data_IF_170246279079
#
_entry.id   IF_170246279079
#
_cell.length_a   1.000
_cell.length_b   1.000
_cell.length_c   1.000
_cell.angle_alpha   90.00
_cell.angle_beta   90.00
_cell.angle_gamma   90.00
#
_symmetry.space_group_name_H-M   'P 1'
#
loop_
_entity.id
_entity.type
_entity.pdbx_description
1 polymer ?
#
# COMPACT_ATOMS: atom_id res chain seq x y z
N UNK A 1 1.11 27.62 2.12
CA UNK A 1 0.30 26.24 3.35
C UNK A 1 0.01 24.96 2.75
N UNK A 2 1.88 24.24 3.17
CA UNK A 2 2.25 23.09 2.72
C UNK A 2 1.39 22.28 3.76
N UNK A 3 0.44 21.59 3.07
CA UNK A 3 -0.46 20.46 3.86
C UNK A 3 -0.17 18.98 3.19
N UNK A 4 0.04 18.03 4.22
CA UNK A 4 1.06 16.66 3.62
C UNK A 4 -0.55 15.93 3.54
N UNK A 5 -1.19 15.36 2.50
CA UNK A 5 -2.17 14.83 2.53
C UNK A 5 -1.75 13.34 1.89
N UNK A 6 -2.33 11.92 2.88
CA UNK A 6 -1.99 10.88 2.20
C UNK A 6 -3.12 10.33 1.71
N UNK A 7 -3.16 9.30 0.65
CA UNK A 7 -4.46 8.82 0.10
C UNK A 7 -4.25 7.77 0.65
N UNK A 8 -5.78 7.04 1.53
CA UNK A 8 -5.14 5.90 2.22
C UNK A 8 -6.06 4.55 1.09
N UNK A 9 -5.09 3.79 1.40
CA UNK A 9 -5.20 2.53 0.79
C UNK A 9 -5.05 1.72 1.69
N UNK A 10 -6.79 0.88 1.55
CA UNK A 10 -6.50 -0.67 2.57
C UNK A 10 -6.48 -1.85 2.25
N UNK A 11 -5.94 -2.66 3.01
CA UNK A 11 -5.22 -4.42 2.64
C UNK A 11 -6.50 -4.60 1.87
N UNK A 12 -7.36 -4.71 1.99
CA UNK A 12 -8.57 -5.45 1.12
C UNK A 12 -8.49 -4.72 -0.63
N UNK A 13 -8.06 -3.73 -0.46
CA UNK A 13 -7.32 -3.47 -2.07
C UNK A 13 -6.40 -3.84 -2.55
N UNK A 14 -5.25 -4.36 -1.51
CA UNK A 14 -4.09 -4.71 -1.64
C UNK A 14 -4.36 -6.27 -2.14
N UNK A 15 -5.71 -6.64 -1.75
CA UNK A 15 -5.80 -8.31 -2.10
C UNK A 15 -6.05 -8.30 -3.14
N UNK A 16 -7.23 -7.18 -3.66
CA UNK A 16 -7.22 -6.99 -5.12
C UNK A 16 -6.34 -7.28 -6.40
N UNK A 17 -5.15 -6.71 -5.62
CA UNK A 17 -4.38 -6.32 -6.36
C UNK A 17 -3.77 -7.81 -6.69
N UNK A 18 -3.30 -8.33 -5.30
CA UNK A 18 -2.64 -9.65 -5.13
C UNK A 18 -3.60 -10.64 -5.99
N UNK A 19 -4.84 -10.63 -6.40
CA UNK A 19 -5.82 -11.40 -6.70
C UNK A 19 -5.55 -11.60 -8.62
N UNK A 20 -5.15 -9.80 -8.88
CA UNK A 20 -4.53 -10.10 -10.39
C UNK A 20 -3.11 -10.01 -10.59
N UNK A 21 -2.29 -11.20 -9.74
CA UNK A 21 -1.31 -11.48 -9.71
C UNK A 21 0.14 -10.03 -9.38
N UNK A 22 -1.07 -9.33 -9.13
CA UNK A 22 0.60 -8.16 -8.34
C UNK A 22 1.21 -9.17 -7.35
N UNK A 23 2.78 -9.07 -6.67
CA UNK A 23 3.15 -9.30 -6.38
C UNK A 23 3.88 -7.98 -5.40
N UNK A 24 4.37 -7.30 -6.08
CA UNK A 24 5.06 -6.13 -5.54
C UNK A 24 4.26 -4.88 -5.77
N UNK A 25 3.33 -4.47 -4.28
CA UNK A 25 2.61 -2.79 -4.57
C UNK A 25 3.75 -1.88 -4.67
N UNK A 26 3.73 -1.01 -5.47
CA UNK A 26 4.46 0.31 -5.33
C UNK A 26 3.54 1.49 -5.84
N UNK A 27 3.65 3.15 -5.18
CA UNK A 27 2.92 3.65 -5.55
C UNK A 27 2.86 3.99 -7.10
N UNK A 28 3.56 3.52 -7.88
CA UNK A 28 3.55 3.66 -9.58
C UNK A 28 2.47 2.25 -9.81
N UNK A 29 2.54 1.21 -9.35
CA UNK A 29 1.37 0.32 -9.76
C UNK A 29 -0.15 0.60 -8.94
N UNK A 30 0.04 1.15 -8.01
CA UNK A 30 -1.62 2.03 -7.42
C UNK A 30 -2.02 2.92 -8.44
N UNK A 31 -1.36 3.41 -9.29
CA UNK A 31 -1.60 4.71 -10.19
C UNK A 31 -2.04 3.62 -11.05
N UNK A 32 -1.46 3.56 -11.54
CA UNK A 32 -1.68 1.98 -12.89
C UNK A 32 -3.37 1.43 -12.84
N UNK A 33 -3.08 1.23 -11.52
CA UNK A 33 -4.59 0.06 -11.52
C UNK A 33 -5.71 1.07 -11.17
N UNK A 34 -5.30 2.66 -11.08
CA UNK A 34 -6.37 3.30 -10.76
C UNK A 34 -6.79 3.56 -9.46
N UNK A 35 -5.97 2.82 -8.26
CA UNK A 35 -6.33 3.06 -7.05
C UNK A 35 -5.64 4.48 -6.46
N UNK A 36 -4.86 5.21 -7.18
CA UNK A 36 -4.01 6.56 -6.65
C UNK A 36 -3.94 7.22 -7.79
N UNK A 37 -4.02 8.50 -7.99
CA UNK A 37 -3.25 9.67 -8.57
C UNK A 37 -2.09 9.94 -8.59
N UNK A 38 -1.61 10.22 -9.64
CA UNK A 38 0.28 10.73 -9.29
C UNK A 38 0.33 11.85 -8.65
N UNK A 39 1.69 11.98 -7.74
CA UNK A 39 1.87 12.44 -6.40
C UNK A 39 0.91 12.64 -5.81
N UNK A 40 0.33 11.81 -5.01
CA UNK A 40 -0.42 11.54 -4.11
C UNK A 40 0.48 10.51 -3.35
N UNK A 41 0.26 10.93 -2.03
CA UNK A 41 1.45 10.19 -1.02
C UNK A 41 0.61 9.16 -0.31
N UNK A 42 0.92 8.55 -0.56
CA UNK A 42 -0.01 6.88 -0.03
C UNK A 42 0.48 6.57 1.50
N UNK A 43 -0.81 6.08 1.93
CA UNK A 43 -0.73 5.65 3.12
C UNK A 43 -1.62 4.46 3.22
N UNK A 44 -1.01 3.19 4.16
CA UNK A 44 -1.38 1.92 3.83
C UNK A 44 -1.97 2.12 5.25
N UNK A 45 -3.26 1.28 5.39
CA UNK A 45 -4.32 1.14 6.24
C UNK A 45 -4.44 0.41 6.62
N UNK A 46 -4.94 -0.58 8.12
CA UNK A 46 -5.02 -1.29 8.27
C UNK A 46 -6.27 -2.69 8.17
N UNK A 47 -7.47 -1.89 7.35
CA UNK A 47 -8.74 -2.20 7.04
C UNK A 47 -8.70 -3.23 6.06
N UNK A 48 -9.69 -4.07 6.24
CA UNK A 48 -9.85 -5.68 5.50
C UNK A 48 -8.99 -6.61 5.54
N UNK A 49 -9.04 -7.67 5.05
CA UNK A 49 -8.24 -8.62 5.22
C UNK A 49 -6.84 -8.88 3.80
N UNK A 50 -5.85 -9.32 4.25
CA UNK A 50 -4.96 -9.42 2.96
C UNK A 50 -4.32 -10.78 3.83
N UNK A 51 -4.25 -11.97 2.49
CA UNK A 51 -4.21 -13.07 3.15
C UNK A 51 -2.94 -13.55 2.04
N UNK A 52 -2.21 -13.07 1.14
CA UNK A 52 -1.60 -12.49 -0.42
C UNK A 52 0.07 -12.46 0.37
N UNK A 53 1.35 -12.87 0.14
CA UNK A 53 2.30 -12.31 0.20
C UNK A 53 2.72 -11.69 -0.45
N UNK A 54 2.71 -9.89 0.35
CA UNK A 54 2.47 -8.86 -0.94
C UNK A 54 4.14 -7.85 -0.33
N UNK A 55 5.12 -7.73 -1.08
CA UNK A 55 5.65 -6.35 -1.03
C UNK A 55 5.16 -5.37 -1.01
N UNK A 56 4.93 -4.32 0.01
CA UNK A 56 4.59 -3.49 -0.25
C UNK A 56 5.51 -2.25 0.11
N UNK A 57 5.34 -1.02 -1.05
CA UNK A 57 6.16 0.26 -0.55
C UNK A 57 5.05 1.39 -0.52
N UNK A 58 4.98 1.85 0.05
CA UNK A 58 4.26 3.55 0.43
C UNK A 58 5.10 4.01 1.10
N UNK A 59 4.25 5.48 1.16
CA UNK A 59 4.94 6.64 2.43
C UNK A 59 4.57 6.39 3.75
N UNK A 60 3.50 6.18 4.29
CA UNK A 60 3.32 6.08 4.75
C UNK A 60 2.57 4.31 5.63
N UNK A 61 2.77 4.04 6.28
CA UNK A 61 1.71 2.75 6.99
C UNK A 61 1.31 2.75 8.10
N UNK A 62 -0.02 2.41 8.48
CA UNK A 62 -0.07 2.64 10.34
C UNK A 62 0.45 1.62 10.46
N UNK A 63 0.51 1.47 11.80
CA UNK A 63 0.69 0.28 12.77
C UNK A 63 0.03 -1.31 12.62
N UNK A 64 -1.09 -1.31 12.75
CA UNK A 64 -1.68 -2.34 11.97
C UNK A 64 -1.34 -2.81 10.58
N UNK A 65 -1.81 -1.89 9.59
CA UNK A 65 -1.54 -2.18 8.13
C UNK A 65 0.32 -3.20 8.35
N UNK A 66 1.28 -2.43 8.67
CA UNK A 66 2.40 -3.16 8.82
C UNK A 66 2.33 -4.06 9.59
N UNK A 67 1.71 -4.29 10.80
CA UNK A 67 1.61 -6.09 11.39
C UNK A 67 0.77 -7.02 10.42
N UNK A 68 -0.17 -6.56 9.90
CA UNK A 68 -0.87 -7.37 9.01
C UNK A 68 -0.01 -7.94 7.81
N UNK A 69 0.86 -7.49 6.83
CA UNK A 69 1.27 -7.45 5.70
C UNK A 69 2.70 -8.28 6.30
N UNK A 70 3.67 -8.08 7.31
CA UNK A 70 4.70 -9.09 7.90
C UNK A 70 3.81 -10.27 8.34
N UNK A 71 2.61 -10.28 9.09
CA UNK A 71 1.80 -11.65 9.47
C UNK A 71 2.03 -13.01 8.19
N UNK A 72 1.62 -12.45 6.82
CA UNK A 72 1.44 -12.93 5.72
C UNK A 72 2.47 -13.23 5.06
N UNK A 73 3.74 -12.83 5.97
CA UNK A 73 5.07 -13.30 5.50
C UNK A 73 5.85 -12.02 4.35
N UNK A 74 4.94 -11.03 4.18
CA UNK A 74 5.46 -9.60 2.82
C UNK A 74 6.19 -8.87 3.94
N UNK A 75 6.20 -7.81 3.50
CA UNK A 75 7.49 -7.09 3.67
C UNK A 75 6.96 -5.59 3.27
N UNK A 76 6.96 -4.71 4.49
CA UNK A 76 6.44 -3.17 4.46
C UNK A 76 7.96 -2.64 4.08
N UNK A 77 8.12 -1.59 2.76
CA UNK A 77 9.34 -0.86 2.93
C UNK A 77 8.74 0.40 2.49
N UNK A 78 9.36 1.87 3.58
CA UNK A 78 8.93 3.02 3.16
C UNK A 78 9.40 3.25 1.93
N UNK A 79 8.57 3.95 1.12
CA UNK A 79 9.09 4.68 -0.43
C UNK A 79 9.29 6.02 -0.51
N UNK A 80 10.57 6.45 -0.53
CA UNK A 80 10.94 7.74 -0.81
C UNK A 80 11.04 8.48 -2.06
N UNK A 81 10.32 9.40 -2.67
CA UNK A 81 9.89 9.99 -3.61
C UNK A 81 11.26 11.59 -3.31
N UNK A 82 12.22 11.80 -4.31
CA UNK A 82 12.12 13.49 -4.46
C UNK A 82 11.84 14.24 -5.52
#
# INVERSE_FOLDING_TARGET
>A
MNRIEYTPVNLATLQKLADKGITVVTPEVLVENGVTHKKELVKILGRGELTAKLEVKAHAFSAKAKEMIEAVGGTCDKYETK
#
